data_IF_407181421642
#
_entry.id   IF_407181421642
#
_cell.length_a   1.000
_cell.length_b   1.000
_cell.length_c   1.000
_cell.angle_alpha   90.00
_cell.angle_beta   90.00
_cell.angle_gamma   90.00
#
_symmetry.space_group_name_H-M   'P 1'
#
loop_
_entity.id
_entity.type
_entity.pdbx_description
1 polymer ?
#
# COMPACT_ATOMS: atom_id res chain seq x y z
N UNK A 1 -2.19 -18.34 16.18
CA UNK A 1 -2.36 -16.61 16.38
C UNK A 1 -1.95 -15.63 16.01
N UNK A 2 -0.61 -15.31 16.21
CA UNK A 2 -0.25 -14.03 15.07
C UNK A 2 -0.55 -13.91 13.73
N UNK A 3 -0.58 -15.36 12.97
CA UNK A 3 -0.95 -15.04 11.34
C UNK A 3 -2.60 -14.62 11.06
N UNK A 4 -3.45 -14.68 12.31
CA UNK A 4 -4.76 -14.43 12.00
C UNK A 4 -4.44 -12.95 12.48
N UNK A 5 -4.15 -12.73 13.07
CA UNK A 5 -3.91 -11.16 13.81
C UNK A 5 -3.32 -10.65 12.90
N UNK A 6 -2.31 -10.45 12.40
CA UNK A 6 -2.36 -10.24 10.57
C UNK A 6 -2.86 -9.84 9.91
N UNK A 7 -3.98 -10.98 9.20
CA UNK A 7 -4.85 -11.38 8.14
C UNK A 7 -5.81 -9.87 8.82
N UNK A 8 -6.07 -9.79 10.12
CA UNK A 8 -7.23 -9.05 10.63
C UNK A 8 -6.85 -6.94 10.16
N UNK A 9 -5.36 -7.42 11.05
CA UNK A 9 -5.28 -5.78 10.59
C UNK A 9 -4.87 -6.00 9.28
N UNK A 10 -4.61 -6.41 8.41
CA UNK A 10 -3.99 -6.38 7.33
C UNK A 10 -6.01 -5.76 6.41
N UNK A 11 -6.76 -6.50 6.63
CA UNK A 11 -7.98 -6.17 6.10
C UNK A 11 -8.82 -5.06 6.80
N UNK A 12 -8.41 -4.77 8.21
CA UNK A 12 -8.92 -3.38 8.19
C UNK A 12 -7.72 -1.63 7.79
N UNK A 13 -6.69 -1.90 7.63
CA UNK A 13 -5.75 -1.45 6.59
C UNK A 13 -6.63 -1.48 5.39
N UNK A 14 -6.72 -2.84 4.40
CA UNK A 14 -7.42 -2.38 3.05
C UNK A 14 -8.41 -1.43 3.10
N UNK A 15 -9.44 -2.15 4.14
CA UNK A 15 -10.54 -1.49 3.78
C UNK A 15 -10.57 -0.02 4.57
N UNK A 16 -9.70 0.72 5.16
CA UNK A 16 -9.54 1.82 5.87
C UNK A 16 -8.71 2.73 4.58
N UNK A 17 -7.94 2.08 4.25
CA UNK A 17 -6.99 2.93 2.63
C UNK A 17 -8.01 3.12 1.50
N UNK A 18 -9.17 1.99 1.27
CA UNK A 18 -9.94 2.60 0.28
C UNK A 18 -11.23 3.28 1.11
N UNK A 19 -11.47 3.33 2.00
CA UNK A 19 -12.31 4.24 2.73
C UNK A 19 -11.89 5.95 2.76
N UNK A 20 -10.42 6.20 2.76
CA UNK A 20 -9.89 6.60 3.48
C UNK A 20 -9.59 7.84 1.74
N UNK A 21 -9.52 6.92 0.37
CA UNK A 21 -9.10 7.44 -0.48
C UNK A 21 -10.70 7.64 -1.28
N UNK A 22 -11.66 7.10 -1.08
CA UNK A 22 -13.32 7.18 -1.58
C UNK A 22 -13.19 7.20 -3.10
N UNK A 23 -13.82 8.58 -3.81
CA UNK A 23 -13.92 8.69 -5.26
C UNK A 23 -12.32 8.91 -6.11
N UNK A 24 -11.52 8.72 -4.81
CA UNK A 24 -10.02 9.35 -5.79
C UNK A 24 -9.73 7.70 -5.96
N UNK A 25 -9.63 6.68 -5.38
CA UNK A 25 -9.31 5.32 -5.69
C UNK A 25 -9.85 4.95 -7.62
N UNK A 26 -8.63 4.46 -8.03
CA UNK A 26 -8.70 3.80 -9.24
C UNK A 26 -8.03 3.10 -9.58
N UNK A 27 -8.36 1.56 -10.44
CA UNK A 27 -7.96 0.16 -10.37
C UNK A 27 -6.28 0.61 -11.60
N UNK A 28 -7.14 1.68 -12.45
CA UNK A 28 -6.05 2.23 -13.49
C UNK A 28 -4.87 3.19 -13.05
N UNK A 29 -3.57 3.72 -13.43
CA UNK A 29 -2.99 4.28 -13.66
C UNK A 29 -3.81 5.24 -14.30
N UNK A 30 -4.67 5.78 -13.81
CA UNK A 30 -4.95 6.73 -14.71
C UNK A 30 -5.40 8.37 -13.70
N UNK A 31 -4.73 8.85 -14.07
CA UNK A 31 -4.78 10.51 -13.50
C UNK A 31 -6.63 10.95 -13.75
N UNK A 32 -7.55 10.73 -13.53
CA UNK A 32 -8.81 11.45 -13.87
C UNK A 32 -8.84 13.22 -13.66
N UNK A 33 -9.15 13.37 -14.74
CA UNK A 33 -9.77 15.13 -14.60
C UNK A 33 -10.30 15.42 -13.35
N UNK A 34 -9.26 16.10 -12.53
CA UNK A 34 -9.74 16.07 -10.84
C UNK A 34 -9.52 15.67 -9.98
N UNK A 35 -8.54 14.32 -10.18
CA UNK A 35 -8.16 13.46 -9.49
C UNK A 35 -7.11 14.62 -8.47
N UNK A 36 -7.73 14.15 -7.10
CA UNK A 36 -6.68 15.25 -6.01
C UNK A 36 -6.02 14.39 -4.95
N UNK A 37 -4.61 14.52 -4.48
CA UNK A 37 -3.78 14.21 -3.69
C UNK A 37 -3.74 13.92 -2.69
N UNK A 38 -4.70 12.65 -2.39
CA UNK A 38 -4.92 12.44 -0.49
C UNK A 38 -3.89 12.40 0.20
N UNK A 39 -3.94 13.37 0.92
CA UNK A 39 -2.91 13.07 2.22
C UNK A 39 -3.24 13.09 3.83
N UNK A 40 -4.78 12.74 4.01
CA UNK A 40 -5.62 12.62 4.82
C UNK A 40 -5.78 11.38 5.52
N UNK A 41 -6.21 10.96 6.61
CA UNK A 41 -6.27 9.85 7.23
C UNK A 41 -5.35 8.98 7.50
N UNK A 42 -5.27 7.28 6.91
CA UNK A 42 -3.98 6.79 6.98
C UNK A 42 -2.91 7.34 6.05
N UNK A 43 -3.03 7.82 5.07
CA UNK A 43 -2.16 8.83 3.94
C UNK A 43 -1.36 9.59 4.90
N UNK A 44 -1.93 10.29 5.78
CA UNK A 44 -1.09 11.05 6.57
C UNK A 44 0.50 10.53 7.31
N UNK A 45 0.47 9.15 7.17
CA UNK A 45 1.59 8.75 7.96
C UNK A 45 2.19 7.45 6.68
N UNK A 46 1.73 6.77 5.90
CA UNK A 46 2.24 6.34 5.21
C UNK A 46 1.39 6.37 3.59
N UNK A 47 2.37 6.51 2.60
CA UNK A 47 2.13 6.74 0.63
C UNK A 47 1.41 5.62 0.33
N UNK A 48 1.68 3.98 1.07
CA UNK A 48 1.69 3.05 0.03
C UNK A 48 0.42 2.07 1.29
N UNK A 49 -0.62 2.78 1.88
CA UNK A 49 -1.12 1.80 3.04
C UNK A 49 -1.74 0.34 2.49
N UNK A 50 -2.21 -0.08 1.32
CA UNK A 50 -3.10 -0.63 0.24
C UNK A 50 -1.59 -1.86 0.08
N UNK A 51 -0.66 -1.51 -0.05
CA UNK A 51 1.02 -2.27 -0.33
C UNK A 51 0.83 -2.75 1.16
N UNK A 52 0.67 -2.00 2.36
CA UNK A 52 1.56 -2.68 3.79
C UNK A 52 0.52 -3.46 3.84
N UNK A 53 -1.19 -3.26 3.58
CA UNK A 53 -2.17 -4.22 4.11
C UNK A 53 -1.78 -5.68 2.82
N UNK A 54 -1.42 -5.49 1.62
CA UNK A 54 -0.90 -6.42 0.99
C UNK A 54 0.23 -7.38 1.90
N UNK A 55 1.31 -6.76 2.34
CA UNK A 55 2.49 -7.34 3.02
C UNK A 55 1.48 -8.01 4.44
N UNK A 56 1.01 -7.30 5.23
CA UNK A 56 0.32 -8.23 5.69
C UNK A 56 -0.04 -9.89 5.87
N UNK A 57 -0.97 -9.53 4.50
CA UNK A 57 -1.66 -10.44 4.03
C UNK A 57 -0.87 -11.42 3.87
N UNK A 58 0.31 -11.41 2.92
CA UNK A 58 0.87 -12.44 2.34
C UNK A 58 2.09 -13.06 3.95
N UNK A 59 2.25 -11.98 5.15
CA UNK A 59 3.38 -12.59 6.52
C UNK A 59 2.01 -13.48 6.86
N UNK A 60 0.43 -13.33 6.97
CA UNK A 60 -0.43 -13.73 7.67
C UNK A 60 -0.50 -15.26 6.92
N UNK A 61 -0.71 -15.22 5.69
CA UNK A 61 -0.96 -16.54 4.94
C UNK A 61 0.26 -17.31 5.63
N UNK A 62 1.82 -16.88 5.20
CA UNK A 62 2.85 -17.63 5.27
C UNK A 62 2.60 -18.35 6.89
N UNK A 63 2.67 -17.70 7.56
CA UNK A 63 2.15 -18.08 8.99
C UNK A 63 1.01 -19.01 9.59
N UNK A 64 -0.16 -19.06 8.41
CA UNK A 64 -1.36 -20.03 8.66
C UNK A 64 -1.59 -21.24 7.86
N UNK A 65 -1.09 -21.44 6.76
CA UNK A 65 -0.45 -22.27 5.66
C UNK A 65 0.43 -23.07 6.32
N UNK A 66 0.45 -24.42 7.08
CA UNK A 66 1.38 -25.47 6.84
C UNK A 66 1.93 -25.63 5.97
N UNK A 67 2.31 -25.07 4.27
CA UNK A 67 2.89 -25.25 3.23
C UNK A 67 4.19 -24.56 3.72
N UNK A 68 5.21 -25.25 3.33
CA UNK A 68 6.59 -23.86 2.49
C UNK A 68 6.70 -23.66 1.40
N UNK A 69 5.82 -24.05 0.37
CA UNK A 69 5.77 -23.38 -0.81
C UNK A 69 4.40 -22.61 -1.11
N UNK A 70 3.16 -22.59 -0.45
CA UNK A 70 2.26 -22.13 -0.84
C UNK A 70 1.58 -21.17 0.26
N UNK A 71 3.05 -21.15 1.70
CA UNK A 71 2.67 -20.29 2.70
C UNK A 71 3.35 -18.79 2.07
N UNK A 72 4.39 -18.82 1.79
CA UNK A 72 5.92 -18.15 0.97
C UNK A 72 5.45 -17.37 -0.04
N UNK A 73 4.16 -18.53 -0.96
CA UNK A 73 4.25 -17.50 -2.40
C UNK A 73 3.61 -16.55 -2.60
N UNK A 74 2.35 -15.94 -1.90
CA UNK A 74 1.72 -14.41 -1.59
C UNK A 74 3.14 -13.72 -1.81
N UNK A 75 3.88 -14.00 -0.64
CA UNK A 75 5.03 -12.93 -0.16
C UNK A 75 6.21 -12.53 -1.56
N UNK A 76 6.38 -13.79 -1.92
CA UNK A 76 7.48 -13.57 -3.48
C UNK A 76 6.47 -12.86 -4.51
N UNK A 77 5.19 -13.07 -4.97
CA UNK A 77 4.30 -12.51 -5.26
C UNK A 77 4.08 -10.57 -5.29
N UNK A 78 3.74 -10.79 -4.19
CA UNK A 78 3.81 -9.27 -3.80
C UNK A 78 5.60 -8.33 -3.67
N UNK A 79 6.35 -8.98 -3.49
CA UNK A 79 7.80 -8.47 -3.56
C UNK A 79 8.57 -8.08 -4.97
N UNK A 80 7.51 -8.92 -5.90
CA UNK A 80 8.01 -8.52 -7.32
C UNK A 80 6.73 -7.40 -8.11
N UNK A 81 5.31 -7.49 -7.46
CA UNK A 81 4.41 -6.33 -7.99
C UNK A 81 5.11 -5.71 -7.40
N UNK A 82 5.28 -4.90 -5.48
CA UNK A 82 5.56 -3.93 -5.28
C UNK A 82 6.97 -3.54 -6.28
N UNK A 83 7.70 -4.02 -6.08
CA UNK A 83 8.94 -4.00 -6.86
C UNK A 83 9.50 -3.34 -8.24
N UNK A 84 7.72 -4.13 -9.10
CA UNK A 84 7.86 -3.08 -10.70
C UNK A 84 6.67 -2.36 -10.48
N UNK A 85 5.61 -1.94 -9.60
CA UNK A 85 4.61 -1.16 -9.44
C UNK A 85 4.63 0.01 -8.89
N UNK A 86 5.75 0.20 -7.58
CA UNK A 86 5.53 1.57 -6.86
C UNK A 86 6.08 2.50 -7.22
N UNK A 87 7.52 1.78 -7.75
CA UNK A 87 8.16 3.66 -8.69
C UNK A 87 7.35 4.04 -9.83
N UNK A 88 7.02 3.24 -10.07
CA UNK A 88 5.99 3.83 -12.13
C UNK A 88 4.56 4.37 -10.89
N UNK A 89 4.47 4.09 -10.00
CA UNK A 89 2.95 4.45 -9.20
C UNK A 89 3.67 5.54 -8.90
N UNK A 90 4.73 6.25 -8.22
CA UNK A 90 5.25 6.97 -7.68
C UNK A 90 5.94 8.02 -8.46
N UNK A 91 6.63 7.52 -9.31
CA UNK A 91 6.69 8.99 -10.91
C UNK A 91 5.79 9.31 -11.10
N UNK A 92 4.46 8.43 -12.15
CA UNK A 92 3.30 8.83 -12.47
C UNK A 92 2.52 10.59 -11.33
N UNK A 93 2.76 10.04 -9.89
CA UNK A 93 2.17 11.29 -9.28
C UNK A 93 3.20 12.21 -8.71
N UNK A 94 4.50 12.14 -9.11
CA UNK A 94 5.89 13.07 -9.43
C UNK A 94 5.18 14.02 -10.53
N UNK A 95 5.02 13.22 -11.82
CA UNK A 95 4.32 13.61 -13.11
C UNK A 95 3.14 14.57 -12.65
N UNK A 96 2.27 14.05 -11.92
CA UNK A 96 0.98 15.12 -12.23
C UNK A 96 0.74 15.82 -11.11
N UNK A 97 1.58 15.78 -9.87
CA UNK A 97 1.38 16.82 -8.97
C UNK A 97 2.60 17.44 -8.41
N UNK A 98 3.64 17.31 -8.84
CA UNK A 98 4.93 17.52 -8.80
C UNK A 98 5.23 17.92 -7.55
N UNK A 99 5.85 19.29 -7.05
CA UNK A 99 6.14 19.67 -5.75
C UNK A 99 4.87 19.34 -4.60
N UNK A 100 4.01 19.27 -4.75
CA UNK A 100 2.91 18.91 -3.65
C UNK A 100 3.26 17.32 -3.07
N UNK A 101 3.20 16.65 -4.07
CA UNK A 101 3.84 15.14 -4.19
C UNK A 101 5.22 14.95 -3.50
N UNK A 102 6.44 16.00 -3.66
CA UNK A 102 7.32 16.02 -3.08
C UNK A 102 7.30 16.40 -1.68
N UNK A 103 6.55 17.71 -1.37
CA UNK A 103 6.33 17.89 0.00
C UNK A 103 5.48 17.00 0.65
N UNK A 104 4.48 16.14 0.27
CA UNK A 104 4.09 14.64 0.84
C UNK A 104 4.71 13.58 0.97
N UNK A 105 5.98 13.17 0.10
CA UNK A 105 6.89 12.31 0.33
C UNK A 105 8.12 12.71 1.51
N UNK A 106 8.22 13.40 1.77
CA UNK A 106 8.93 14.27 2.93
C UNK A 106 8.68 14.33 4.21
N UNK A 107 7.28 13.98 4.02
CA UNK A 107 6.67 13.71 5.18
C UNK A 107 5.95 12.66 6.01
N UNK A 108 5.99 11.28 4.75
CA UNK A 108 5.39 10.24 4.87
C UNK A 108 6.36 9.25 4.79
N UNK A 109 6.00 8.02 4.91
CA UNK A 109 7.08 6.72 5.08
C UNK A 109 6.30 6.27 3.90
N UNK A 110 7.00 4.99 2.70
CA UNK A 110 6.36 4.67 1.71
C UNK A 110 5.24 3.06 2.06
N UNK A 111 5.98 2.43 3.82
CA UNK A 111 5.20 1.53 3.69
C UNK A 111 5.42 1.22 5.31
N UNK A 112 6.26 1.44 5.64
CA UNK A 112 6.45 1.35 7.40
C UNK A 112 6.98 2.55 8.08
N UNK A 113 6.18 2.50 9.12
CA UNK A 113 5.91 4.20 9.85
C UNK A 113 7.34 4.20 10.58
N UNK A 114 8.42 5.06 9.65
CA UNK A 114 9.34 5.44 10.91
C UNK A 114 10.73 4.76 10.45
N UNK A 115 10.64 3.90 9.07
CA UNK A 115 11.70 3.18 8.44
C UNK A 115 11.83 3.26 7.54
N UNK A 116 10.52 3.50 6.47
CA UNK A 116 10.90 3.03 5.20
C UNK A 116 9.33 3.64 4.90
#
# INVERSE_FOLDING_TARGET
>A
MAGILCLVVGLWLFYRSHADLGTNWSITLEVREGHQLVTQGIYRRVRHPMYLALLLYSVGQALVLPNWVAGPSYLVAFGLLFALRVGREEQLMLEEFGQDYEAYMARTNRLVPGIW
#
